data_IF_965326336826
#
_entry.id   IF_965326336826
#
_cell.length_a   1.000
_cell.length_b   1.000
_cell.length_c   1.000
_cell.angle_alpha   90.00
_cell.angle_beta   90.00
_cell.angle_gamma   90.00
#
_symmetry.space_group_name_H-M   'P 1'
#
loop_
_entity.id
_entity.type
_entity.pdbx_description
1 polymer ?
#
# COMPACT_ATOMS: atom_id res chain seq x y z
N UNK A 1 -12.91 24.01 -39.90
CA UNK A 1 -12.91 24.50 -38.80
C UNK A 1 -12.76 23.83 -37.85
N UNK A 2 -11.70 24.58 -37.33
CA UNK A 2 -10.78 23.29 -36.19
C UNK A 2 -10.69 23.97 -34.78
N UNK A 3 -12.23 23.74 -33.89
CA UNK A 3 -12.30 23.75 -32.32
C UNK A 3 -11.23 23.49 -31.73
N UNK A 4 -10.50 24.68 -31.08
CA UNK A 4 -9.41 24.68 -30.46
C UNK A 4 -9.75 24.43 -28.56
N UNK A 5 -9.91 23.38 -28.56
CA UNK A 5 -10.05 22.90 -26.77
C UNK A 5 -8.80 23.18 -26.10
N UNK A 6 -8.49 24.49 -26.25
CA UNK A 6 -7.36 25.06 -25.40
C UNK A 6 -7.62 25.97 -24.26
N UNK A 7 -9.14 25.99 -23.96
CA UNK A 7 -9.15 27.19 -22.73
C UNK A 7 -10.33 26.58 -21.54
N UNK A 8 -9.81 26.17 -21.08
CA UNK A 8 -10.44 25.81 -19.19
C UNK A 8 -9.78 24.82 -18.10
N UNK A 9 -8.06 25.72 -18.29
CA UNK A 9 -7.87 24.96 -16.78
C UNK A 9 -6.74 26.46 -15.91
N UNK A 10 -7.49 27.80 -15.73
CA UNK A 10 -6.87 28.52 -15.25
C UNK A 10 -6.31 27.71 -13.18
N UNK A 11 -5.01 27.99 -13.32
CA UNK A 11 -4.43 27.01 -12.27
C UNK A 11 -3.74 28.79 -11.49
N UNK A 12 -4.64 29.02 -10.59
CA UNK A 12 -4.00 29.96 -9.51
C UNK A 12 -2.97 29.35 -8.64
N UNK A 13 -1.48 29.88 -8.54
CA UNK A 13 -0.37 29.15 -8.38
C UNK A 13 -0.04 29.29 -6.45
N UNK A 14 -1.27 29.96 -5.83
CA UNK A 14 -0.04 30.18 -4.62
C UNK A 14 -0.14 29.94 -3.07
N UNK A 15 -1.11 28.66 -3.10
CA UNK A 15 -1.76 27.70 -1.53
C UNK A 15 -1.92 26.00 -1.99
N UNK A 16 -0.79 25.31 -2.16
CA UNK A 16 -1.05 24.15 -1.81
C UNK A 16 -2.10 23.25 -0.83
N UNK A 17 -3.58 23.77 -0.78
CA UNK A 17 -4.36 23.23 -0.16
C UNK A 17 -5.87 23.05 -0.44
N UNK A 18 -6.38 23.58 -1.94
CA UNK A 18 -7.57 22.75 -2.56
C UNK A 18 -6.78 22.35 -3.86
N UNK A 19 -6.28 21.24 -3.93
CA UNK A 19 -6.76 20.72 -5.85
C UNK A 19 -7.85 20.24 -5.64
N UNK A 20 -8.65 20.81 -6.27
CA UNK A 20 -9.70 20.54 -6.76
C UNK A 20 -10.05 19.37 -7.95
N UNK A 21 -9.76 18.42 -7.32
CA UNK A 21 -10.04 17.19 -8.16
C UNK A 21 -11.43 17.61 -8.95
N UNK A 22 -11.25 16.90 -10.73
CA UNK A 22 -12.05 16.48 -11.51
C UNK A 22 -12.86 15.63 -10.90
N UNK A 23 -14.29 15.20 -10.94
CA UNK A 23 -14.84 13.99 -10.74
C UNK A 23 -14.56 12.95 -10.95
N UNK A 24 -13.55 12.91 -12.06
CA UNK A 24 -13.18 11.51 -13.02
C UNK A 24 -11.59 11.15 -11.80
N UNK A 25 -10.83 12.19 -11.66
CA UNK A 25 -9.51 11.89 -10.64
C UNK A 25 -10.36 11.60 -9.58
N UNK A 26 -11.30 12.16 -8.97
CA UNK A 26 -12.16 11.19 -7.53
C UNK A 26 -11.92 10.23 -7.44
N UNK A 27 -12.67 9.57 -9.17
CA UNK A 27 -12.66 8.39 -9.26
C UNK A 27 -11.95 7.37 -9.19
N UNK A 28 -10.57 7.50 -9.68
CA UNK A 28 -9.62 7.12 -10.12
C UNK A 28 -8.68 6.65 -8.61
N UNK A 29 -8.90 8.03 -7.79
CA UNK A 29 -8.16 8.03 -6.30
C UNK A 29 -8.57 7.35 -5.21
N UNK A 30 -10.16 6.92 -5.59
CA UNK A 30 -11.35 6.19 -4.77
C UNK A 30 -10.86 4.62 -5.00
N UNK A 31 -10.68 4.22 -6.70
CA UNK A 31 -10.58 3.34 -6.87
C UNK A 31 -9.40 2.86 -6.70
N UNK A 32 -8.21 2.91 -6.22
CA UNK A 32 -6.71 3.12 -6.08
C UNK A 32 -6.60 2.74 -4.46
N UNK A 33 -7.40 3.78 -3.62
CA UNK A 33 -7.47 3.32 -2.14
C UNK A 33 -8.40 2.04 -2.17
N UNK A 34 -9.32 1.54 -2.82
CA UNK A 34 -9.90 0.32 -2.29
C UNK A 34 -8.98 -1.44 -2.66
N UNK A 35 -8.24 -0.85 -3.99
CA UNK A 35 -7.61 -1.95 -4.42
C UNK A 35 -6.23 -1.84 -3.78
N UNK A 36 -5.56 -0.85 -3.92
CA UNK A 36 -4.37 -0.88 -3.34
C UNK A 36 -4.06 -0.74 -1.91
N UNK A 37 -4.31 0.13 -1.56
CA UNK A 37 -4.10 0.94 -0.25
C UNK A 37 -4.74 0.07 0.55
N UNK A 38 -6.05 0.17 0.16
CA UNK A 38 -7.14 -0.95 1.38
C UNK A 38 -6.64 -2.44 1.39
N UNK A 39 -5.98 -2.69 0.37
CA UNK A 39 -5.47 -4.57 0.51
C UNK A 39 -4.74 -4.58 1.66
N UNK A 40 -3.89 -3.82 1.60
CA UNK A 40 -2.71 -3.50 2.41
C UNK A 40 -2.92 -3.81 3.90
N UNK A 41 -3.87 -2.43 4.27
CA UNK A 41 -4.21 -1.96 5.21
C UNK A 41 -4.71 -3.24 6.10
N UNK A 42 -6.00 -3.80 5.11
CA UNK A 42 -6.93 -5.25 5.64
C UNK A 42 -5.87 -6.44 5.71
N UNK A 43 -4.63 -6.33 5.35
CA UNK A 43 -4.14 -7.64 4.99
C UNK A 43 -3.15 -7.44 6.49
N UNK A 44 -2.46 -5.87 6.64
CA UNK A 44 -1.66 -6.05 7.88
C UNK A 44 -2.73 -6.33 9.12
N UNK A 45 -4.38 -5.87 9.57
CA UNK A 45 -5.01 -5.96 10.12
C UNK A 45 -5.52 -7.03 10.23
N UNK A 46 -5.28 -7.93 9.90
CA UNK A 46 -5.68 -9.50 9.53
C UNK A 46 -4.74 -10.54 10.46
N UNK A 47 -2.87 -9.99 10.13
CA UNK A 47 -1.91 -10.25 10.57
C UNK A 47 -2.05 -9.49 11.63
N UNK A 48 -2.23 -8.58 12.62
CA UNK A 48 -2.00 -8.10 13.93
C UNK A 48 -2.99 -8.87 14.74
N UNK A 49 -4.79 -9.04 13.85
CA UNK A 49 -5.59 -10.13 14.86
C UNK A 49 -4.85 -11.18 15.42
N UNK A 50 -4.50 -12.40 14.43
CA UNK A 50 -4.22 -13.43 14.34
C UNK A 50 -2.76 -13.54 15.06
N UNK A 51 -1.91 -12.45 15.34
CA UNK A 51 -1.01 -12.67 16.37
C UNK A 51 -1.58 -12.62 17.68
N UNK A 52 -2.93 -11.87 17.72
CA UNK A 52 -3.20 -11.50 19.19
C UNK A 52 -4.31 -12.46 19.27
N UNK A 53 -4.68 -13.08 18.80
CA UNK A 53 -5.39 -14.66 19.06
C UNK A 53 -4.60 -15.58 19.27
N UNK A 54 -3.00 -15.91 18.62
CA UNK A 54 -2.07 -16.96 19.14
C UNK A 54 -2.12 -16.65 20.30
N UNK A 55 -1.31 -15.16 20.26
CA UNK A 55 -0.19 -15.00 21.81
C UNK A 55 -1.54 -15.00 23.12
N UNK A 56 -2.86 -14.76 22.42
CA UNK A 56 -4.10 -15.25 23.76
C UNK A 56 -4.35 -16.29 23.87
N UNK A 57 -4.45 -17.27 23.15
CA UNK A 57 -5.45 -18.27 23.16
C UNK A 57 -4.07 -19.51 23.28
N UNK A 58 -3.49 -19.39 22.93
CA UNK A 58 -2.64 -20.81 22.66
C UNK A 58 -1.21 -20.50 23.96
N UNK A 59 -0.78 -21.78 23.99
CA UNK A 59 0.45 -22.21 25.35
C UNK A 59 1.71 -21.33 24.91
N UNK A 60 2.63 -21.00 25.73
CA UNK A 60 3.58 -20.48 25.41
C UNK A 60 4.94 -20.85 24.57
N UNK A 61 4.38 -22.51 23.95
CA UNK A 61 5.12 -22.60 22.61
C UNK A 61 4.71 -22.32 21.49
N UNK A 62 3.33 -21.49 21.07
CA UNK A 62 3.06 -20.90 19.84
C UNK A 62 3.62 -19.55 19.96
N UNK A 63 4.30 -18.75 20.90
CA UNK A 63 4.33 -17.08 21.09
C UNK A 63 4.99 -17.21 19.65
N UNK A 64 6.13 -18.37 19.11
CA UNK A 64 6.85 -17.68 18.19
C UNK A 64 6.17 -17.27 17.17
N UNK A 65 5.23 -18.28 16.73
CA UNK A 65 4.31 -18.16 15.57
C UNK A 65 3.69 -17.01 15.92
N UNK A 66 2.84 -16.46 16.87
CA UNK A 66 2.11 -15.48 16.90
C UNK A 66 3.01 -14.05 16.55
N UNK A 67 4.51 -14.24 17.53
CA UNK A 67 5.35 -12.88 16.94
C UNK A 67 5.74 -12.91 15.83
N UNK A 68 5.78 -13.91 15.09
CA UNK A 68 6.11 -14.14 13.10
C UNK A 68 4.62 -12.83 12.57
N UNK A 69 3.57 -13.43 13.10
CA UNK A 69 2.37 -12.96 12.93
C UNK A 69 2.91 -11.61 12.88
N UNK A 70 2.72 -11.30 13.79
CA UNK A 70 3.26 -9.88 14.58
C UNK A 70 4.21 -9.27 13.40
N UNK A 71 5.41 -9.39 13.29
CA UNK A 71 6.16 -9.21 12.90
C UNK A 71 6.24 -9.11 11.28
N UNK A 72 5.23 -9.48 10.79
CA UNK A 72 5.00 -9.82 9.14
C UNK A 72 3.74 -9.12 8.92
N UNK A 73 2.75 -8.56 9.76
CA UNK A 73 1.36 -7.89 9.75
C UNK A 73 2.41 -6.23 9.92
N UNK A 74 3.38 -6.06 10.66
CA UNK A 74 4.19 -4.82 10.79
C UNK A 74 5.07 -4.36 9.60
N UNK A 75 5.65 -5.72 8.67
CA UNK A 75 6.42 -5.21 7.60
C UNK A 75 4.84 -4.81 6.74
N UNK A 76 4.17 -5.16 6.58
CA UNK A 76 2.83 -4.88 5.54
C UNK A 76 2.91 -3.63 5.51
N UNK A 77 2.48 -3.48 7.10
CA UNK A 77 2.35 -1.89 7.33
C UNK A 77 3.13 -0.78 6.72
N UNK A 78 4.56 -1.17 7.19
CA UNK A 78 5.77 -0.62 6.59
C UNK A 78 5.57 0.30 5.23
N UNK A 79 5.39 -1.21 4.44
CA UNK A 79 5.65 -1.35 3.03
C UNK A 79 4.33 -0.37 2.17
N UNK A 80 2.93 -0.54 3.50
CA UNK A 80 1.93 0.06 2.91
C UNK A 80 2.26 1.73 2.82
N UNK A 81 2.78 1.94 4.39
CA UNK A 81 3.05 3.55 4.77
C UNK A 81 4.01 4.26 3.63
N UNK A 82 5.10 3.95 3.13
CA UNK A 82 6.09 3.92 2.50
C UNK A 82 5.47 4.16 1.20
N UNK A 83 4.83 3.48 0.46
CA UNK A 83 4.24 3.31 -0.68
C UNK A 83 3.39 4.35 -1.17
N UNK A 84 2.11 4.57 0.23
CA UNK A 84 1.37 6.30 0.24
C UNK A 84 2.44 7.10 0.33
N UNK A 85 3.39 6.76 1.14
CA UNK A 85 4.50 8.33 0.66
C UNK A 85 4.70 8.55 -0.54
N UNK A 86 5.25 7.44 -0.90
CA UNK A 86 5.69 7.58 -2.63
C UNK A 86 4.57 7.58 -3.15
N UNK A 87 2.85 7.21 -3.51
CA UNK A 87 2.17 7.96 -4.23
C UNK A 87 1.55 8.97 -4.37
N UNK A 88 1.41 9.29 -2.86
CA UNK A 88 1.84 10.79 -2.40
C UNK A 88 2.29 11.98 -3.32
N UNK A 89 3.62 11.59 -3.13
CA UNK A 89 4.76 12.63 -3.74
C UNK A 89 5.16 12.07 -5.95
N UNK A 90 4.48 11.25 -5.50
CA UNK A 90 4.84 11.03 -7.27
C UNK A 90 3.30 11.58 -8.08
N UNK A 91 1.95 11.81 -7.30
CA UNK A 91 0.97 12.28 -7.80
C UNK A 91 0.93 13.73 -7.93
N UNK A 92 1.69 14.59 -6.71
CA UNK A 92 2.03 15.73 -6.91
C UNK A 92 3.64 15.57 -8.41
N UNK A 93 4.49 15.02 -8.21
CA UNK A 93 5.06 15.11 -8.96
C UNK A 93 4.79 15.32 -10.71
N UNK A 94 3.79 14.18 -11.20
CA UNK A 94 3.41 14.24 -12.21
C UNK A 94 2.73 15.60 -12.63
N UNK A 95 1.73 15.81 -11.78
CA UNK A 95 1.25 17.04 -11.70
C UNK A 95 2.66 18.72 -12.42
N UNK A 96 3.55 18.32 -12.10
CA UNK A 96 4.80 19.31 -11.44
C UNK A 96 5.44 20.14 -12.55
N UNK A 97 5.69 19.19 -13.65
CA UNK A 97 6.66 19.64 -14.97
C UNK A 97 6.04 20.17 -15.70
N UNK A 98 5.60 19.71 -17.20
CA UNK A 98 5.23 20.40 -18.74
C UNK A 98 3.23 20.62 -18.91
N UNK A 99 2.66 20.08 -17.53
CA UNK A 99 1.35 20.14 -18.27
C UNK A 99 0.98 19.06 -19.31
N UNK A 100 2.21 18.82 -19.39
CA UNK A 100 1.84 17.20 -21.25
C UNK A 100 1.48 16.35 -19.59
N UNK A 101 0.09 15.71 -19.71
CA UNK A 101 0.30 14.81 -18.83
C UNK A 101 0.78 13.09 -19.35
N UNK A 102 2.22 13.28 -19.29
CA UNK A 102 2.68 11.97 -19.43
C UNK A 102 2.52 11.01 -18.32
N UNK A 103 0.91 10.26 -18.55
CA UNK A 103 1.28 8.72 -17.36
C UNK A 103 2.15 8.12 -17.37
N UNK A 104 3.40 8.15 -17.15
CA UNK A 104 4.52 7.13 -16.86
C UNK A 104 4.08 5.94 -15.52
N UNK A 105 2.89 5.44 -16.37
CA UNK A 105 2.14 4.53 -14.86
C UNK A 105 4.15 3.44 -14.58
N UNK A 106 4.69 3.88 -13.92
CA UNK A 106 5.53 2.91 -12.98
C UNK A 106 4.79 1.66 -12.66
N UNK A 107 4.23 1.02 -12.79
CA UNK A 107 4.06 -0.54 -12.55
C UNK A 107 4.82 -0.87 -10.93
N UNK A 108 3.41 -1.26 -10.11
CA UNK A 108 3.70 -1.56 -8.79
C UNK A 108 4.62 -2.76 -8.56
N UNK A 109 5.92 -3.09 -9.70
CA UNK A 109 6.22 -4.28 -9.71
C UNK A 109 7.29 -4.53 -8.38
N UNK A 110 8.29 -3.19 -8.30
CA UNK A 110 8.96 -3.09 -6.96
C UNK A 110 8.20 -3.56 -6.28
N UNK A 111 7.11 -3.32 -5.47
CA UNK A 111 6.57 -3.21 -4.07
C UNK A 111 6.20 -5.02 -4.01
N UNK A 112 5.57 -5.13 -5.50
CA UNK A 112 5.18 -6.57 -5.49
C UNK A 112 6.06 -7.27 -5.20
N UNK A 113 7.50 -7.21 -5.31
CA UNK A 113 8.66 -8.26 -5.73
C UNK A 113 8.91 -8.16 -4.02
N UNK A 114 9.00 -7.39 -3.16
CA UNK A 114 9.23 -7.50 -1.73
C UNK A 114 8.42 -7.67 -0.82
N UNK A 115 6.97 -7.85 -1.72
CA UNK A 115 5.59 -8.16 -0.44
C UNK A 115 5.45 -9.90 -0.81
N UNK A 116 6.28 -10.14 -2.34
CA UNK A 116 6.24 -11.48 -2.67
C UNK A 116 7.42 -12.23 -1.15
N UNK A 117 8.94 -11.44 -1.83
CA UNK A 117 9.57 -12.07 -0.80
C UNK A 117 9.58 -12.03 0.62
N UNK A 118 8.69 -11.32 0.82
CA UNK A 118 8.43 -11.00 2.59
C UNK A 118 7.16 -12.13 3.00
N UNK A 119 6.10 -12.59 1.84
CA UNK A 119 5.54 -13.55 2.45
C UNK A 119 6.03 -14.55 2.31
N UNK A 120 6.81 -15.55 1.12
CA UNK A 120 7.86 -16.37 1.33
C UNK A 120 8.70 -16.36 2.63
N UNK A 121 9.18 -15.85 3.04
CA UNK A 121 10.13 -15.73 4.28
C UNK A 121 9.34 -16.03 5.41
N UNK A 122 8.17 -15.49 5.60
CA UNK A 122 7.05 -15.58 6.21
C UNK A 122 6.87 -17.09 6.37
N UNK A 123 6.33 -17.54 5.69
CA UNK A 123 5.39 -18.57 4.90
C UNK A 123 6.83 -20.00 5.42
N UNK A 124 7.69 -19.36 5.16
CA UNK A 124 9.00 -20.78 5.47
C UNK A 124 9.53 -20.42 6.78
N UNK A 125 9.59 -19.75 7.47
CA UNK A 125 9.39 -19.68 8.83
C UNK A 125 8.52 -20.22 9.54
N UNK A 126 7.35 -19.97 9.10
CA UNK A 126 6.15 -20.26 9.61
C UNK A 126 6.43 -22.08 9.98
N UNK A 127 6.74 -22.35 8.60
CA UNK A 127 6.47 -24.30 8.51
C UNK A 127 7.29 -24.27 9.12
N UNK A 128 8.82 -23.66 9.50
CA UNK A 128 9.84 -24.27 10.43
C UNK A 128 9.51 -24.48 11.83
N UNK A 129 8.51 -23.27 12.06
CA UNK A 129 8.35 -23.50 13.66
C UNK A 129 7.24 -24.39 13.70
N UNK A 130 6.22 -24.26 13.20
CA UNK A 130 5.42 -25.38 12.59
C UNK A 130 5.66 -27.09 13.36
N UNK A 131 6.94 -27.32 11.98
CA UNK A 131 7.74 -28.70 12.35
C UNK A 131 8.40 -29.11 13.34
N UNK A 132 9.10 -27.80 14.24
CA UNK A 132 9.31 -27.95 15.46
C UNK A 132 8.87 -28.10 16.80
N UNK A 133 7.23 -28.01 16.79
CA UNK A 133 6.51 -28.18 17.74
C UNK A 133 6.49 -29.25 18.23
N UNK A 134 6.73 -29.45 19.89
CA UNK A 134 6.81 -30.75 20.28
C UNK A 134 5.31 -31.53 20.19
N UNK A 135 5.13 -32.33 19.58
CA UNK A 135 3.70 -33.49 19.19
C UNK A 135 3.05 -33.60 20.45
#
# INVERSE_FOLDING_TARGET
MFESASDRYHLRLHRARSVVLTSEEMVEVRASQRTFEGAYIRTSLSQFSFALVILKIFTAEFYSIGALFAVYGAGILLISLFRRQQGNQQFFSEIGDHGLNQKRFKTSGNVVVVLTALSVAAYTILLVLTLKLPA
#
